data_IF_404515898308
#
_entry.id   IF_404515898308
#
_cell.length_a   1.000
_cell.length_b   1.000
_cell.length_c   1.000
_cell.angle_alpha   90.00
_cell.angle_beta   90.00
_cell.angle_gamma   90.00
#
_symmetry.space_group_name_H-M   'P 1'
#
loop_
_entity.id
_entity.type
_entity.pdbx_description
1 polymer ?
#
# COMPACT_ATOMS: atom_id res chain seq x y z
N UNK A 1 1.00 4.93 -23.39
CA UNK A 1 0.15 5.63 -21.96
C UNK A 1 0.07 6.87 -22.26
N UNK A 2 1.33 7.73 -21.90
CA UNK A 2 1.38 9.15 -21.95
C UNK A 2 1.73 9.64 -23.09
N UNK A 3 1.85 9.61 -24.21
CA UNK A 3 1.79 10.25 -25.49
C UNK A 3 -0.05 10.29 -26.31
N UNK A 4 -1.03 9.33 -25.35
CA UNK A 4 -2.34 9.52 -25.67
C UNK A 4 -2.56 10.65 -24.47
N UNK A 5 -2.16 11.44 -23.37
CA UNK A 5 -2.94 12.29 -21.97
C UNK A 5 -3.09 11.33 -20.87
N UNK A 6 -2.83 9.92 -21.39
CA UNK A 6 -3.38 9.07 -19.90
C UNK A 6 -1.83 9.14 -19.09
N UNK A 7 -2.44 8.78 -17.39
CA UNK A 7 -1.31 8.77 -16.07
C UNK A 7 -1.64 7.33 -16.25
N UNK A 8 0.19 6.82 -15.80
CA UNK A 8 -0.05 5.21 -15.66
C UNK A 8 0.75 5.30 -13.84
N UNK A 9 -1.01 4.24 -13.34
CA UNK A 9 -0.78 3.89 -11.63
C UNK A 9 0.16 2.61 -11.43
N UNK A 10 1.18 2.01 -11.06
CA UNK A 10 1.69 1.47 -10.86
C UNK A 10 1.79 0.72 -9.33
N UNK A 11 1.37 -0.77 -9.51
CA UNK A 11 0.96 -1.29 -8.61
C UNK A 11 2.37 -1.69 -7.66
N UNK A 12 2.45 -2.14 -6.61
CA UNK A 12 3.28 -3.07 -5.59
C UNK A 12 2.81 -3.37 -4.52
N UNK A 13 3.54 -4.39 -4.07
CA UNK A 13 2.44 -4.85 -2.58
C UNK A 13 3.60 -4.23 -1.19
N UNK A 14 3.44 -3.42 -0.44
CA UNK A 14 3.85 -2.95 1.16
C UNK A 14 4.00 -3.88 1.74
N UNK A 15 2.90 -4.81 2.36
CA UNK A 15 3.42 -5.68 3.25
C UNK A 15 3.72 -7.37 2.68
N UNK A 16 3.85 -7.70 1.72
CA UNK A 16 4.50 -8.90 0.32
C UNK A 16 5.33 -8.87 -0.08
N UNK A 17 6.56 -10.29 -0.61
CA UNK A 17 7.61 -9.73 -1.36
C UNK A 17 7.91 -11.27 -1.90
N UNK A 18 6.94 -12.31 -2.24
CA UNK A 18 6.97 -13.56 -2.85
C UNK A 18 6.54 -12.93 -3.94
N UNK A 19 7.46 -14.07 -5.01
CA UNK A 19 7.49 -13.94 -6.57
C UNK A 19 8.64 -12.40 -7.36
N UNK A 20 8.70 -11.68 -6.30
CA UNK A 20 9.05 -10.47 -6.61
C UNK A 20 10.70 -10.58 -6.64
N UNK A 21 11.70 -10.03 -7.63
CA UNK A 21 12.90 -9.98 -8.35
C UNK A 21 13.77 -9.48 -7.05
N UNK A 22 12.66 -8.58 -6.18
CA UNK A 22 13.55 -7.60 -4.82
C UNK A 22 13.43 -8.71 -3.31
N UNK A 23 13.24 -9.77 -3.51
CA UNK A 23 12.39 -10.65 -2.23
C UNK A 23 13.58 -10.91 -1.47
N UNK A 24 14.69 -11.53 -2.24
CA UNK A 24 16.42 -11.78 -1.51
C UNK A 24 16.83 -10.87 -0.57
N UNK A 25 16.64 -9.38 -0.96
CA UNK A 25 16.84 -8.20 -0.18
C UNK A 25 15.96 -8.54 1.08
N UNK A 26 14.57 -8.89 1.09
CA UNK A 26 13.77 -8.41 2.31
C UNK A 26 14.32 -10.27 2.91
N UNK A 27 14.54 -10.53 2.53
CA UNK A 27 15.02 -11.96 3.21
C UNK A 27 16.13 -11.72 4.12
N UNK A 28 17.20 -10.97 3.26
CA UNK A 28 18.61 -10.90 3.91
C UNK A 28 18.38 -9.80 4.60
N UNK A 29 17.58 -9.05 4.85
CA UNK A 29 17.14 -8.26 5.89
C UNK A 29 16.61 -8.48 7.27
N UNK A 30 16.05 -9.77 6.77
CA UNK A 30 15.34 -10.52 8.39
C UNK A 30 13.99 -9.61 8.62
N UNK A 31 13.22 -9.28 7.07
CA UNK A 31 12.16 -9.07 7.49
C UNK A 31 10.74 -9.91 6.92
N UNK A 32 10.85 -11.18 6.82
CA UNK A 32 10.16 -12.02 5.78
C UNK A 32 9.89 -12.60 7.01
N UNK A 33 8.28 -12.62 7.27
CA UNK A 33 7.90 -13.31 8.40
C UNK A 33 7.16 -14.82 7.78
N UNK A 34 7.33 -15.71 8.00
CA UNK A 34 7.04 -17.46 7.70
C UNK A 34 5.51 -17.66 8.24
N UNK A 35 5.40 -17.28 9.23
CA UNK A 35 4.31 -17.70 10.49
C UNK A 35 2.67 -17.56 9.47
N UNK A 36 3.05 -16.18 8.87
CA UNK A 36 1.15 -15.66 7.80
C UNK A 36 1.51 -15.71 7.12
N UNK A 37 0.15 -15.44 6.47
CA UNK A 37 0.31 -15.07 4.79
C UNK A 37 -0.89 -13.80 4.66
N UNK A 38 -0.65 -13.35 3.09
CA UNK A 38 -1.82 -12.39 2.70
C UNK A 38 -3.05 -13.54 2.47
N UNK A 39 -3.77 -14.00 3.56
CA UNK A 39 -5.04 -14.89 3.30
C UNK A 39 -4.85 -15.82 2.00
N UNK A 40 -5.81 -15.59 0.97
CA UNK A 40 -5.95 -16.73 0.24
C UNK A 40 -4.87 -17.12 -0.76
N UNK A 41 -3.56 -15.53 -0.76
CA UNK A 41 -3.16 -15.77 -2.05
C UNK A 41 -1.30 -16.53 -1.08
N UNK A 42 -1.71 -16.37 0.24
CA UNK A 42 -0.52 -17.33 1.06
C UNK A 42 0.65 -16.71 0.80
N UNK A 43 1.14 -15.02 0.15
CA UNK A 43 2.71 -14.57 0.44
C UNK A 43 2.95 -14.09 1.80
N UNK A 44 4.10 -14.42 2.26
CA UNK A 44 4.60 -14.01 3.41
C UNK A 44 4.80 -12.74 3.60
N UNK A 45 4.06 -12.52 5.22
CA UNK A 45 4.18 -10.83 5.32
C UNK A 45 4.99 -10.04 5.99
N UNK A 46 5.61 -8.79 5.78
CA UNK A 46 7.02 -8.07 5.91
C UNK A 46 6.44 -7.88 7.81
N UNK A 47 8.05 -8.01 8.07
CA UNK A 47 8.07 -7.05 9.53
C UNK A 47 7.81 -5.48 9.59
N UNK A 48 6.79 -4.84 9.49
CA UNK A 48 6.62 -3.53 9.36
C UNK A 48 6.97 -2.78 10.92
N UNK A 49 7.35 -3.13 11.70
CA UNK A 49 7.74 -2.97 12.77
C UNK A 49 9.33 -2.45 12.75
N UNK A 50 10.25 -3.11 11.84
CA UNK A 50 11.40 -2.80 11.39
C UNK A 50 11.29 -1.42 10.42
N UNK A 51 10.39 -0.10 10.57
CA UNK A 51 10.73 0.58 9.63
C UNK A 51 11.98 1.04 8.77
N UNK A 52 12.93 0.78 9.72
CA UNK A 52 14.62 1.32 9.19
C UNK A 52 15.07 0.85 7.96
N UNK A 53 14.62 -0.78 8.28
CA UNK A 53 15.25 -1.62 7.08
C UNK A 53 13.92 -1.83 5.82
N UNK A 54 12.70 -1.72 6.53
CA UNK A 54 11.87 -1.90 5.50
C UNK A 54 11.25 -0.63 4.32
N UNK A 55 11.73 0.82 5.41
CA UNK A 55 11.76 1.79 4.45
C UNK A 55 12.37 2.25 3.32
N UNK A 56 13.87 0.80 3.54
CA UNK A 56 14.91 1.38 2.52
C UNK A 56 14.75 0.52 1.63
N UNK A 57 14.12 -0.77 2.08
CA UNK A 57 13.87 -1.02 0.73
C UNK A 57 12.33 -1.13 -0.41
N UNK A 58 11.30 -1.01 0.55
CA UNK A 58 10.26 -0.14 -0.30
C UNK A 58 10.59 1.57 -0.75
N UNK A 59 11.62 2.08 -0.33
CA UNK A 59 11.96 3.09 -1.28
C UNK A 59 12.60 2.78 -2.69
N UNK A 60 13.52 1.60 -2.51
CA UNK A 60 13.58 1.19 -3.92
C UNK A 60 12.44 0.81 -5.00
N UNK A 61 11.50 0.44 -4.50
CA UNK A 61 9.93 -0.11 -5.31
C UNK A 61 9.51 1.37 -6.08
N UNK A 62 9.48 2.54 -5.00
CA UNK A 62 8.86 3.65 -5.43
C UNK A 62 10.11 4.09 -6.86
N UNK A 63 11.48 4.26 -6.17
CA UNK A 63 12.44 5.04 -7.12
C UNK A 63 12.43 3.93 -8.80
N UNK A 64 12.30 2.87 -8.38
CA UNK A 64 11.57 1.85 -10.20
C UNK A 64 10.35 2.63 -10.60
N UNK A 65 9.37 2.90 -9.75
CA UNK A 65 8.37 3.07 -10.66
C UNK A 65 8.64 4.89 -11.35
N UNK A 66 9.40 5.45 -10.14
CA UNK A 66 9.88 6.69 -10.72
C UNK A 66 10.71 6.14 -12.28
N UNK A 67 11.74 5.83 -12.35
CA UNK A 67 12.57 5.17 -13.55
C UNK A 67 11.66 4.44 -14.26
N UNK A 68 10.40 4.15 -14.03
CA UNK A 68 9.41 3.33 -14.75
C UNK A 68 8.35 4.46 -15.80
N UNK A 69 8.20 5.54 -15.23
CA UNK A 69 7.74 6.64 -15.65
C UNK A 69 6.28 6.47 -15.67
N UNK A 70 5.95 6.13 -13.81
CA UNK A 70 4.70 5.95 -13.06
C UNK A 70 4.78 7.40 -12.80
N UNK A 71 3.03 7.46 -13.14
CA UNK A 71 2.35 8.98 -12.64
C UNK A 71 2.33 8.89 -11.02
N UNK A 72 1.74 7.66 -10.73
CA UNK A 72 1.66 7.51 -9.09
C UNK A 72 1.57 5.96 -8.67
N UNK A 73 1.56 5.68 -7.79
CA UNK A 73 1.74 4.28 -7.14
C UNK A 73 0.46 3.75 -6.51
N UNK A 74 0.06 1.93 -6.70
CA UNK A 74 -1.00 1.95 -5.69
C UNK A 74 -0.23 0.97 -4.56
N UNK A 75 0.19 0.82 -3.76
CA UNK A 75 1.00 0.35 -2.52
C UNK A 75 -0.63 -1.06 -1.97
N UNK A 76 -0.08 -1.77 -2.22
CA UNK A 76 -1.16 -3.01 -1.55
C UNK A 76 -0.54 -3.56 -0.34
N UNK A 77 -1.80 -4.00 0.18
CA UNK A 77 -1.31 -4.79 1.75
C UNK A 77 -0.66 -3.85 3.36
N UNK A 78 -1.50 -3.34 2.88
CA UNK A 78 -1.01 -2.09 4.07
C UNK A 78 -1.64 -2.21 5.72
N UNK A 79 -2.59 -3.21 5.60
CA UNK A 79 -3.60 -3.50 6.88
C UNK A 79 -3.20 -4.87 6.68
N UNK A 80 -1.42 -5.21 7.40
CA UNK A 80 -1.17 -6.25 8.07
C UNK A 80 -2.31 -6.74 9.33
N UNK A 81 -2.70 -6.15 9.94
CA UNK A 81 -3.52 -6.39 11.50
C UNK A 81 -4.78 -7.27 10.88
N UNK A 82 -5.18 -7.52 9.56
CA UNK A 82 -6.28 -7.87 9.37
C UNK A 82 -5.70 -9.51 9.13
N UNK A 83 -4.33 -9.76 8.66
CA UNK A 83 -3.61 -10.96 8.63
C UNK A 83 -3.00 -11.30 9.60
N UNK A 84 -2.18 -10.90 10.40
CA UNK A 84 -1.80 -11.15 11.60
C UNK A 84 -1.71 -10.60 13.15
N UNK A 85 -3.56 -10.62 13.64
CA UNK A 85 -3.96 -9.54 14.97
C UNK A 85 -3.24 -9.61 16.35
N UNK A 86 -2.11 -10.91 15.81
CA UNK A 86 -1.68 -11.38 17.83
C UNK A 86 -0.29 -10.44 16.92
N UNK A 87 0.70 -10.01 16.27
CA UNK A 87 1.74 -9.16 16.08
C UNK A 87 1.27 -8.09 15.66
N UNK A 88 0.45 -7.45 14.64
CA UNK A 88 0.39 -6.09 14.72
C UNK A 88 -0.86 -5.29 14.70
N UNK A 89 -1.37 -4.28 15.69
CA UNK A 89 -2.46 -3.27 15.99
C UNK A 89 -3.16 -2.72 14.29
N UNK A 90 -4.00 -2.70 14.71
CA UNK A 90 -4.52 -2.01 13.48
C UNK A 90 -3.74 0.02 13.25
N UNK A 91 -3.30 0.47 14.51
CA UNK A 91 -1.83 1.65 14.81
C UNK A 91 -0.76 1.07 14.07
N UNK A 92 -0.53 0.03 14.46
CA UNK A 92 0.71 -0.57 13.90
C UNK A 92 0.79 -0.28 12.17
N UNK A 93 -0.66 -0.64 11.41
CA UNK A 93 -0.90 -0.46 10.06
C UNK A 93 -0.93 1.00 9.65
N UNK A 94 -1.41 1.63 10.37
CA UNK A 94 -1.49 2.98 9.96
C UNK A 94 -1.01 3.79 9.99
N UNK A 95 0.14 3.72 11.49
CA UNK A 95 1.58 4.11 10.84
C UNK A 95 2.46 3.38 9.73
N UNK A 96 2.36 2.16 9.45
CA UNK A 96 2.78 1.76 8.05
C UNK A 96 2.28 2.54 7.24
N UNK A 97 0.91 2.74 6.50
CA UNK A 97 0.50 3.04 5.79
C UNK A 97 0.99 4.68 5.49
N UNK A 98 0.94 5.30 6.74
CA UNK A 98 0.99 6.58 6.72
C UNK A 98 2.60 6.91 6.04
N UNK A 99 4.14 5.96 6.82
CA UNK A 99 5.19 6.39 6.48
C UNK A 99 5.20 6.00 5.04
N UNK A 100 4.49 5.04 4.09
CA UNK A 100 4.61 4.33 2.92
C UNK A 100 3.67 5.50 1.98
N UNK A 101 3.26 6.39 2.17
CA UNK A 101 3.12 7.31 1.65
C UNK A 101 3.48 8.29 1.74
N UNK A 102 4.62 8.94 2.64
CA UNK A 102 5.10 10.25 3.07
C UNK A 102 6.87 9.69 2.29
N UNK A 103 6.95 8.15 2.04
CA UNK A 103 8.23 7.84 1.65
C UNK A 103 7.93 8.06 -0.17
N UNK A 104 6.54 7.57 -0.31
CA UNK A 104 6.30 7.24 -1.74
C UNK A 104 6.85 9.36 -2.13
N UNK A 105 6.20 10.07 -1.74
CA UNK A 105 5.88 11.62 -1.59
C UNK A 105 7.56 12.15 -1.45
N UNK A 106 8.29 11.24 -0.90
CA UNK A 106 9.77 11.77 -0.77
C UNK A 106 10.66 11.90 -1.90
N UNK A 107 9.76 10.63 -2.83
CA UNK A 107 10.75 10.27 -4.18
C UNK A 107 9.78 10.63 -5.52
N UNK A 108 8.98 11.63 -4.92
CA UNK A 108 8.68 12.72 -5.90
C UNK A 108 7.61 12.06 -6.83
N UNK A 109 6.71 11.05 -5.76
CA UNK A 109 5.20 10.05 -6.55
C UNK A 109 4.32 10.30 -5.91
N UNK A 110 2.98 10.30 -6.54
CA UNK A 110 1.75 10.33 -6.25
C UNK A 110 1.49 8.98 -5.45
N UNK A 111 0.82 8.55 -4.44
CA UNK A 111 0.51 7.23 -4.01
C UNK A 111 -1.25 7.29 -3.22
N UNK A 112 -1.61 6.06 -4.07
CA UNK A 112 -2.94 5.59 -3.60
C UNK A 112 -3.00 5.16 -2.58
N UNK A 113 -3.95 5.16 -1.55
CA UNK A 113 -4.38 4.14 -0.70
C UNK A 113 -5.25 3.02 -1.20
N UNK A 114 -4.85 1.24 -1.43
CA UNK A 114 -5.17 0.19 -1.40
C UNK A 114 -5.91 -0.08 -0.27
N UNK A 115 -7.85 -0.06 -0.19
CA UNK A 115 -8.45 -0.45 0.84
C UNK A 115 -8.32 0.36 2.05
N UNK A 116 -8.20 -0.51 3.27
CA UNK A 116 -8.12 -0.11 4.69
C UNK A 116 -9.24 0.81 4.74
N UNK A 117 -10.30 0.30 4.92
CA UNK A 117 -11.40 1.32 5.12
C UNK A 117 -11.96 2.11 6.52
N UNK A 118 -11.45 1.08 7.50
CA UNK A 118 -11.39 1.70 8.59
C UNK A 118 -10.80 2.58 9.22
N UNK A 119 -9.37 2.77 8.59
CA UNK A 119 -8.25 3.96 8.81
C UNK A 119 -8.81 4.78 7.43
N UNK A 120 -8.92 4.55 6.60
CA UNK A 120 -9.42 5.87 4.99
C UNK A 120 -9.27 7.00 5.69
N UNK A 121 -10.33 6.96 6.81
CA UNK A 121 -10.83 8.73 7.34
C UNK A 121 -9.64 9.56 8.55
N UNK A 122 -8.30 8.17 8.71
CA UNK A 122 -7.46 8.96 9.10
C UNK A 122 -6.09 9.13 8.37
N UNK A 123 -6.00 8.34 7.63
CA UNK A 123 -5.16 7.97 6.59
C UNK A 123 -5.17 9.38 5.07
N UNK A 124 -6.80 9.78 5.46
CA UNK A 124 -6.75 10.46 3.87
C UNK A 124 -5.69 10.98 3.67
N UNK A 125 -5.48 12.31 4.34
CA UNK A 125 -4.08 13.84 4.21
C UNK A 125 -3.33 12.82 3.69
N UNK A 126 -3.10 12.03 4.13
CA UNK A 126 -1.46 11.32 3.34
C UNK A 126 -1.66 10.86 2.51
N UNK A 127 -2.99 10.55 1.44
CA UNK A 127 -2.47 9.94 0.11
C UNK A 127 -3.26 11.11 -0.69
N UNK A 128 -3.07 10.57 -2.19
CA UNK A 128 -3.73 11.59 -3.20
C UNK A 128 -4.93 11.01 -3.77
N UNK A 129 -4.64 9.96 -3.89
CA UNK A 129 -6.14 8.75 -3.96
C UNK A 129 -6.38 7.48 -3.28
N UNK A 130 -8.07 7.27 -3.60
CA UNK A 130 -8.04 5.86 -3.11
C UNK A 130 -8.46 4.83 -4.04
N UNK A 131 -7.98 3.65 -4.30
CA UNK A 131 -8.12 2.15 -4.80
C UNK A 131 -8.87 1.44 -4.04
N UNK A 132 -10.06 0.73 -4.30
CA UNK A 132 -10.76 0.36 -3.44
C UNK A 132 -11.98 -1.11 -4.49
N UNK A 133 -11.39 -2.19 -3.51
CA UNK A 133 -12.23 -3.57 -4.22
C UNK A 133 -13.84 -4.09 -3.64
N UNK A 134 -14.35 -4.00 -4.25
CA UNK A 134 -15.27 -4.41 -3.61
C UNK A 134 -16.29 -3.91 -2.68
N UNK A 135 -16.04 -2.39 -2.21
CA UNK A 135 -16.48 -1.81 -1.33
C UNK A 135 -18.09 -2.16 -1.27
N UNK A 136 -18.82 -2.41 -1.91
CA UNK A 136 -20.65 -2.40 -2.02
C UNK A 136 -20.59 -3.67 -1.49
N UNK A 137 -19.80 -4.57 -1.85
CA UNK A 137 -20.40 -6.45 -1.17
C UNK A 137 -20.05 -5.99 0.23
N UNK A 138 -19.33 -5.55 1.04
CA UNK A 138 -18.76 -5.24 2.24
C UNK A 138 -19.32 -3.86 3.44
N UNK A 139 -20.45 -3.41 2.32
CA UNK A 139 -20.70 -1.99 2.81
C UNK A 139 -20.08 -1.23 3.15
N UNK A 140 -18.45 -1.04 2.66
CA UNK A 140 -17.72 0.00 3.06
C UNK A 140 -17.11 0.83 2.35
N UNK A 141 -17.93 1.52 1.19
CA UNK A 141 -17.90 2.57 0.46
C UNK A 141 -17.86 3.73 1.29
N UNK A 142 -18.71 4.15 2.74
CA UNK A 142 -18.75 5.28 3.09
C UNK A 142 -17.93 5.67 3.69
N UNK A 143 -16.50 4.59 4.01
CA UNK A 143 -15.43 5.21 4.50
C UNK A 143 -14.52 5.87 3.68
N UNK A 144 -14.81 5.91 2.50
CA UNK A 144 -13.92 6.27 1.62
C UNK A 144 -14.16 7.85 0.94
N UNK A 145 -15.93 8.04 1.57
CA UNK A 145 -16.84 9.48 1.25
C UNK A 145 -15.35 10.74 1.67
N UNK A 146 -14.63 10.40 2.51
CA UNK A 146 -13.58 11.54 3.43
C UNK A 146 -12.68 11.98 2.24
N UNK A 147 -12.30 11.23 1.31
CA UNK A 147 -11.48 11.12 0.00
C UNK A 147 -11.96 12.09 -0.86
N UNK A 148 -13.35 12.09 -1.29
CA UNK A 148 -14.21 12.83 -2.10
C UNK A 148 -14.72 14.21 -1.96
N UNK A 149 -14.94 13.85 -0.49
CA UNK A 149 -15.26 15.51 -0.04
C UNK A 149 -13.70 16.24 0.72
N UNK A 150 -13.04 15.84 -0.07
CA UNK A 150 -11.87 16.47 0.15
C UNK A 150 -11.36 16.75 -1.46
N UNK A 151 -11.88 16.60 -2.37
CA UNK A 151 -11.61 16.72 -3.84
C UNK A 151 -10.49 15.43 -4.30
N UNK A 152 -10.44 14.25 -3.84
CA UNK A 152 -9.77 13.51 -4.34
C UNK A 152 -10.41 12.40 -5.13
N UNK A 153 -10.12 11.57 -5.79
CA UNK A 153 -10.39 10.61 -6.54
C UNK A 153 -10.36 8.89 -5.60
N UNK A 154 -11.49 8.47 -5.41
CA UNK A 154 -11.64 6.96 -5.33
C UNK A 154 -12.10 6.23 -6.63
N UNK A 155 -11.05 5.18 -6.76
CA UNK A 155 -10.92 4.48 -7.82
C UNK A 155 -11.67 3.13 -7.29
N UNK A 156 -12.98 2.86 -8.01
CA UNK A 156 -13.26 1.29 -7.43
C UNK A 156 -13.66 0.61 -8.35
N UNK A 157 -13.33 -0.75 -7.89
CA UNK A 157 -13.26 -2.04 -8.67
C UNK A 157 -14.12 -2.94 -7.65
N UNK A 158 -14.98 -3.30 -8.90
CA UNK A 158 -16.21 -4.71 -8.38
C UNK A 158 -15.78 -5.93 -9.01
N UNK A 159 -15.97 -7.10 -8.53
CA UNK A 159 -15.63 -8.73 -8.89
C UNK A 159 -16.48 -9.11 -8.41
#
# INVERSE_FOLDING_TARGET
LHKRGQKAVCYFSGGTTDGKPDKDEFVKAGLVIYERGDGDWGNNLLNINDKKKLQSLLRKRFQRAVKYGCDAVEVDVLDLYNFYPEKFTKEDSFVFAKWVAETGHEENISVGLKNLPSLAPRLEQYFDFAVVESCANYKECSYFKTFTDNNKAVFIVHY
#
